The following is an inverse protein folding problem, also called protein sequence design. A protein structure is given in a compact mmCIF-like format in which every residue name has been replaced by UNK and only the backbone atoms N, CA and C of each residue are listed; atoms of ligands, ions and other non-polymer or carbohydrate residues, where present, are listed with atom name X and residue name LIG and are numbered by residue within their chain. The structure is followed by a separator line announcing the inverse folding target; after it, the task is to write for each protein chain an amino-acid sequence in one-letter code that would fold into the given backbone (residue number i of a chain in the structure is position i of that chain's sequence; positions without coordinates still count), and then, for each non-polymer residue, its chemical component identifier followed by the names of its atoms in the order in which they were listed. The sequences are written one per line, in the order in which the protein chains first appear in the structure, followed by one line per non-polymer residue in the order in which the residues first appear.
data_IF_224165066925
#
_entry.id   IF_224165066925
#
_cell.length_a   1.000
_cell.length_b   1.000
_cell.length_c   1.000
_cell.angle_alpha   90.00
_cell.angle_beta   90.00
_cell.angle_gamma   90.00
#
_symmetry.space_group_name_H-M   'P 1'
#
loop_
_entity.id
_entity.type
_entity.pdbx_description
1 polymer ?
#
# COMPACT_ATOMS: atom_id res chain seq x y z
N UNK A 1 -24.83 -12.98 -2.21
CA UNK A 1 -23.98 -11.08 -2.00
C UNK A 1 -22.58 -11.09 -2.47
N UNK A 2 -21.61 -12.37 -2.78
CA UNK A 2 -19.79 -12.10 -3.17
C UNK A 2 -19.83 -11.61 -4.67
N UNK A 3 -20.72 -11.24 -5.51
CA UNK A 3 -20.14 -10.91 -7.30
C UNK A 3 -20.32 -9.33 -6.73
N UNK A 4 -20.59 -8.44 -6.26
CA UNK A 4 -20.07 -6.92 -6.22
C UNK A 4 -18.56 -6.94 -6.13
N UNK A 5 -18.12 -7.37 -5.42
CA UNK A 5 -16.36 -7.05 -4.58
C UNK A 5 -15.76 -6.92 -6.13
N UNK A 6 -15.94 -8.45 -6.99
CA UNK A 6 -14.94 -8.26 -8.45
C UNK A 6 -15.42 -7.18 -9.54
N UNK A 7 -16.63 -6.61 -9.54
CA UNK A 7 -16.73 -5.66 -10.52
C UNK A 7 -16.04 -4.52 -10.20
N UNK A 8 -16.52 -3.78 -8.89
CA UNK A 8 -15.38 -2.53 -8.57
C UNK A 8 -14.11 -2.56 -8.49
N UNK A 9 -13.17 -3.92 -7.99
CA UNK A 9 -12.02 -4.46 -8.09
C UNK A 9 -11.21 -3.92 -9.04
N UNK A 10 -11.93 -4.90 -10.60
CA UNK A 10 -11.97 -4.64 -11.90
C UNK A 10 -11.96 -3.58 -12.34
N UNK A 11 -12.83 -2.37 -12.20
CA UNK A 11 -13.00 -1.16 -12.54
C UNK A 11 -11.87 -0.18 -12.11
N UNK A 12 -11.50 -0.35 -10.79
CA UNK A 12 -9.74 0.04 -10.07
C UNK A 12 -8.97 0.05 -10.73
N UNK A 13 -8.81 -1.26 -10.67
CA UNK A 13 -7.40 -1.62 -11.27
C UNK A 13 -7.19 -1.52 -13.19
N UNK A 14 -8.04 -1.22 -13.72
CA UNK A 14 -8.49 -0.83 -14.86
C UNK A 14 -7.42 1.01 -15.21
N UNK A 15 -8.15 1.37 -14.41
CA UNK A 15 -8.81 2.97 -14.12
C UNK A 15 -8.12 3.90 -13.23
N UNK A 16 -7.18 2.89 -12.25
CA UNK A 16 -6.64 3.82 -11.07
C UNK A 16 -4.93 3.41 -10.94
N UNK A 17 -4.37 2.48 -11.72
CA UNK A 17 -3.18 2.01 -12.00
C UNK A 17 -2.13 3.27 -12.11
N UNK A 18 -1.73 3.74 -10.68
CA UNK A 18 -0.67 5.14 -11.50
C UNK A 18 0.72 4.32 -10.77
N UNK A 19 1.74 4.01 -11.60
CA UNK A 19 2.68 3.84 -11.08
C UNK A 19 3.60 4.90 -10.49
N UNK A 20 4.41 4.94 -9.74
CA UNK A 20 5.23 5.21 -8.52
C UNK A 20 6.28 6.03 -10.04
N UNK A 21 5.69 7.22 -9.85
CA UNK A 21 6.65 7.95 -10.74
C UNK A 21 8.40 8.21 -10.49
N UNK A 22 9.92 8.10 -11.13
CA UNK A 22 10.79 8.53 -10.88
C UNK A 22 10.87 9.54 -9.85
N UNK A 23 11.02 10.34 -10.53
CA UNK A 23 10.98 11.25 -8.98
C UNK A 23 10.51 10.88 -7.51
N UNK A 24 9.34 10.88 -7.65
CA UNK A 24 8.53 10.68 -6.07
C UNK A 24 9.29 9.07 -5.46
N UNK A 25 9.62 7.98 -6.27
CA UNK A 25 10.41 6.66 -5.86
C UNK A 25 11.66 7.51 -5.70
N UNK A 26 12.74 7.80 -6.19
CA UNK A 26 14.21 8.26 -5.60
C UNK A 26 13.87 9.32 -3.86
N UNK A 27 13.16 10.14 -4.21
CA UNK A 27 12.66 10.71 -3.04
C UNK A 27 12.43 9.96 -2.43
N UNK A 28 11.50 9.13 -2.05
CA UNK A 28 11.15 8.31 -1.04
C UNK A 28 12.17 7.28 -0.34
N UNK A 29 12.90 6.71 -1.72
CA UNK A 29 14.14 5.52 -1.49
C UNK A 29 15.15 6.21 -0.94
N UNK A 30 15.49 7.66 -1.00
CA UNK A 30 16.31 8.26 -0.27
C UNK A 30 16.40 8.87 0.93
N UNK A 31 14.98 8.51 1.49
CA UNK A 31 14.79 8.54 3.05
C UNK A 31 14.38 7.47 3.57
N UNK A 32 15.02 6.50 2.94
CA UNK A 32 15.34 4.83 3.73
C UNK A 32 16.67 4.74 4.11
N UNK A 33 16.93 4.54 5.40
CA UNK A 33 18.14 3.80 5.66
C UNK A 33 18.43 2.18 5.43
N UNK A 34 19.11 1.43 5.42
CA UNK A 34 19.69 0.14 5.34
C UNK A 34 19.53 -0.54 6.41
N UNK A 35 18.84 -0.95 6.22
CA UNK A 35 18.52 -2.29 7.28
C UNK A 35 19.04 -3.00 8.43
N UNK A 36 19.66 -2.89 9.51
CA UNK A 36 20.40 -3.31 10.20
C UNK A 36 20.42 -4.97 10.36
N UNK A 37 19.25 -5.34 10.16
CA UNK A 37 18.58 -6.78 10.32
C UNK A 37 17.54 -7.18 9.35
N UNK A 38 17.34 -8.62 9.12
CA UNK A 38 16.55 -9.36 8.48
C UNK A 38 15.29 -8.72 8.46
N UNK A 39 14.18 -8.21 7.87
CA UNK A 39 12.69 -7.76 7.83
C UNK A 39 11.96 -7.93 6.68
N UNK A 40 10.94 -7.94 6.54
CA UNK A 40 9.89 -8.27 5.78
C UNK A 40 8.87 -6.58 5.10
N UNK A 41 9.26 -7.01 3.91
CA UNK A 41 8.16 -5.49 3.41
C UNK A 41 7.20 -5.94 2.19
N UNK A 42 6.10 -5.13 2.75
CA UNK A 42 4.82 -4.83 1.82
C UNK A 42 4.56 -3.85 1.13
N UNK A 43 4.52 -4.32 -0.45
CA UNK A 43 3.37 -3.02 -0.79
C UNK A 43 1.75 -4.16 -1.13
N UNK A 44 0.57 -3.43 -0.74
CA UNK A 44 -0.51 -4.52 -0.75
C UNK A 44 -1.26 -4.04 -2.19
N UNK A 45 -0.50 -3.12 -2.64
CA UNK A 45 -1.14 -2.47 -3.92
C UNK A 45 -0.08 -2.56 -5.63
N UNK A 46 0.72 -3.54 -5.40
CA UNK A 46 2.41 -3.20 -6.03
C UNK A 46 2.36 -3.07 -7.64
N UNK A 47 1.28 -2.86 -7.95
CA UNK A 47 1.76 -2.80 -9.20
C UNK A 47 2.50 -3.74 -10.26
N UNK A 48 3.50 -3.71 -11.16
CA UNK A 48 4.62 -4.42 -11.18
C UNK A 48 5.09 -4.76 -10.41
N UNK A 49 5.22 -4.17 -9.46
CA UNK A 49 6.57 -4.67 -8.31
C UNK A 49 7.79 -3.87 -8.15
N UNK A 50 7.83 -2.94 -9.27
CA UNK A 50 9.12 -2.05 -9.37
C UNK A 50 9.59 -1.52 -8.08
N UNK A 51 9.18 -0.50 -7.36
CA UNK A 51 9.00 0.34 -6.11
C UNK A 51 9.74 -0.52 -4.70
N UNK A 52 8.82 -1.64 -4.46
CA UNK A 52 8.60 -2.43 -3.62
C UNK A 52 10.22 -2.99 -4.03
N UNK A 53 10.46 -3.83 -4.99
CA UNK A 53 11.74 -4.11 -5.36
C UNK A 53 13.24 -3.36 -5.47
N UNK A 54 12.75 -1.84 -5.33
CA UNK A 54 13.84 -0.66 -5.54
C UNK A 54 14.20 -0.25 -4.12
N UNK A 55 12.71 -0.33 -3.52
CA UNK A 55 12.98 -0.50 -1.68
C UNK A 55 13.67 -1.38 -1.02
N UNK A 56 13.40 -2.65 -0.91
CA UNK A 56 14.63 -4.06 -0.55
C UNK A 56 16.12 -3.61 -1.16
N UNK A 57 16.08 -3.28 -2.34
CA UNK A 57 17.97 -2.61 -2.96
C UNK A 57 18.24 -1.46 -1.99
N UNK A 58 17.27 -0.72 -1.73
CA UNK A 58 17.99 0.80 -0.66
C UNK A 58 18.06 -0.12 0.78
N UNK A 59 17.04 -0.73 1.30
CA UNK A 59 17.20 -0.90 2.63
C UNK A 59 18.36 -2.88 2.84
N UNK A 60 18.76 -3.05 1.67
CA UNK A 60 19.91 -4.03 1.99
C UNK A 60 19.27 -5.43 1.23
N UNK A 61 19.26 -5.55 -0.32
CA UNK A 61 18.57 -7.13 -0.88
C UNK A 61 18.48 -8.34 0.06
N UNK A 62 20.03 -8.42 0.69
CA UNK A 62 20.13 -9.69 2.01
C UNK A 62 18.82 -9.75 2.79
N UNK A 63 18.53 -8.08 3.39
CA UNK A 63 17.96 -8.10 4.72
C UNK A 63 16.60 -8.30 4.37
N UNK A 64 16.19 -7.65 3.19
CA UNK A 64 14.54 -6.90 3.27
C UNK A 64 13.94 -8.31 2.32
N UNK A 65 13.63 -8.59 2.71
CA UNK A 65 12.40 -9.64 1.79
C UNK A 65 10.85 -8.88 1.52
N UNK A 66 11.00 -8.82 -0.28
CA UNK A 66 9.84 -8.04 -0.78
C UNK A 66 9.02 -8.67 -0.86
N UNK A 67 7.14 -8.17 -0.61
CA UNK A 67 6.01 -9.40 -0.28
C UNK A 67 5.09 -8.03 -1.37
N UNK A 68 4.22 -8.99 -2.13
CA UNK A 68 3.75 -7.83 -2.82
C UNK A 68 1.94 -8.40 -2.98
N UNK A 69 1.30 -8.05 -2.77
CA UNK A 69 -0.55 -8.05 -3.18
C UNK A 69 -0.11 -7.19 -4.84
N UNK A 70 -1.58 -7.49 -5.55
CA UNK A 70 -1.67 -7.49 -6.95
C UNK A 70 -2.97 -7.52 -7.21
N UNK A 71 -3.86 -7.40 -7.56
CA UNK A 71 -5.71 -7.54 -8.14
C UNK A 71 -5.30 -7.99 -9.71
N UNK A 72 -4.52 -6.99 -10.31
CA UNK A 72 -4.39 -7.61 -11.57
C UNK A 72 -3.53 -8.63 -12.23
N UNK A 73 -3.93 -9.90 -13.04
CA UNK A 73 -3.38 -10.88 -13.20
C UNK A 73 -1.87 -10.49 -13.88
N UNK A 74 -1.58 -9.71 -14.50
CA UNK A 74 -0.63 -9.75 -15.59
C UNK A 74 0.82 -8.61 -14.75
N UNK A 75 -0.04 -7.83 -14.24
CA UNK A 75 0.65 -7.13 -13.05
C UNK A 75 1.57 -8.23 -12.24
N UNK A 76 1.01 -8.67 -11.58
CA UNK A 76 1.25 -9.82 -10.91
C UNK A 76 2.03 -10.67 -10.68
N UNK A 77 2.04 -11.08 -12.50
CA UNK A 77 2.71 -12.15 -13.34
C UNK A 77 4.77 -11.47 -13.05
N UNK A 78 4.34 -9.50 -14.10
CA UNK A 78 5.60 -9.27 -13.70
C UNK A 78 6.50 -9.31 -12.22
N UNK A 79 5.38 -8.74 -10.97
CA UNK A 79 5.62 -8.52 -10.15
C UNK A 79 6.94 -9.76 -9.70
N UNK A 80 6.32 -11.26 -9.51
CA UNK A 80 7.10 -12.25 -9.48
C UNK A 80 8.02 -12.25 -9.62
N UNK A 81 8.69 -11.83 -10.84
CA UNK A 81 9.99 -11.68 -11.18
C UNK A 81 10.61 -10.73 -10.81
N UNK A 82 10.47 -10.08 -9.75
CA UNK A 82 11.11 -8.92 -8.97
C UNK A 82 10.97 -9.18 -7.93
N UNK A 83 10.55 -9.72 -7.22
CA UNK A 83 10.10 -9.73 -5.93
C UNK A 83 9.95 -10.94 -5.33
N UNK A 84 10.39 -11.25 -3.53
CA UNK A 84 10.43 -12.94 -3.55
C UNK A 84 9.17 -13.53 -3.33
N UNK A 85 7.81 -12.64 -3.13
CA UNK A 85 6.48 -12.92 -3.05
C UNK A 85 5.16 -12.22 -3.54
N UNK A 86 4.84 -12.94 -4.35
CA UNK A 86 3.90 -11.94 -5.21
C UNK A 86 2.09 -12.79 -4.68
N UNK A 87 1.04 -12.05 -4.14
CA UNK A 87 0.22 -13.07 -3.92
C UNK A 87 -0.55 -12.25 -4.97
N UNK A 88 -1.24 -12.88 -5.85
CA UNK A 88 -2.32 -12.39 -6.94
C UNK A 88 -3.36 -12.54 -6.30
N UNK A 89 -4.19 -11.12 -5.71
CA UNK A 89 -5.55 -11.25 -4.87
C UNK A 89 -5.96 -9.69 -5.03
N UNK A 90 -7.48 -9.96 -4.33
CA UNK A 90 -7.79 -8.47 -3.66
C UNK A 90 -7.30 -8.48 -1.79
N UNK A 91 -6.73 -7.52 -1.91
CA UNK A 91 -6.39 -6.69 -0.86
C UNK A 91 -7.64 -7.26 0.08
N UNK A 92 -8.38 -6.81 -0.41
CA UNK A 92 -9.80 -6.71 0.86
C UNK A 92 -10.05 -8.50 1.42
N UNK A 93 -9.57 -9.34 0.59
CA UNK A 93 -10.13 -10.58 0.38
C UNK A 93 -9.26 -11.14 1.36
N UNK A 94 -7.43 -10.68 0.92
CA UNK A 94 -6.17 -11.65 1.74
C UNK A 94 -6.64 -11.66 3.16
N UNK A 95 -5.85 -13.06 3.74
CA UNK A 95 -5.35 -12.60 4.67
C UNK A 95 -4.28 -12.57 5.61
N UNK A 96 -3.73 -11.74 5.69
CA UNK A 96 -2.55 -11.12 6.00
C UNK A 96 -2.05 -11.41 7.83
N UNK A 97 -0.68 -11.37 7.90
CA UNK A 97 -0.50 -12.10 9.46
C UNK A 97 -0.04 -10.11 9.85
N UNK A 98 -0.70 -9.82 11.28
CA UNK A 98 -0.79 -8.46 11.64
C UNK A 98 0.83 -8.37 11.74
N UNK A 99 1.54 -7.45 12.11
CA UNK A 99 2.58 -6.70 12.61
C UNK A 99 3.77 -7.08 11.95
N UNK A 100 3.48 -7.81 10.82
CA UNK A 100 4.85 -8.79 10.76
C UNK A 100 5.40 -8.01 9.26
N UNK A 101 5.30 -6.44 9.03
CA UNK A 101 5.83 -5.74 7.82
C UNK A 101 6.96 -4.75 8.67
N UNK A 102 8.26 -4.61 8.59
CA UNK A 102 8.93 -3.41 9.21
C UNK A 102 9.08 -2.51 7.50
N UNK A 103 8.50 -2.64 6.84
CA UNK A 103 7.75 -1.22 5.70
C UNK A 103 6.70 -1.86 5.14
N UNK A 104 5.79 -0.66 5.21
CA UNK A 104 4.62 -0.40 3.85
C UNK A 104 4.82 0.20 3.08
N UNK A 105 4.60 -0.07 1.77
CA UNK A 105 5.33 0.63 0.74
C UNK A 105 4.06 1.02 0.23
N UNK A 106 2.81 2.10 0.32
CA UNK A 106 1.46 2.04 -0.26
C UNK A 106 0.82 3.63 -1.01
N UNK A 107 1.18 2.70 -2.31
CA UNK A 107 0.83 3.44 -3.78
C UNK A 107 -1.02 3.05 -3.87
N UNK A 108 -1.67 3.28 -3.22
CA UNK A 108 -2.83 3.26 -3.29
C UNK A 108 -3.93 3.32 -4.77
N UNK A 109 -4.74 2.37 -5.24
CA UNK A 109 -5.63 3.18 -6.41
C UNK A 109 -6.45 4.68 -6.05
N UNK A 110 -6.19 5.71 -7.03
CA UNK A 110 -6.64 6.57 -6.28
C UNK A 110 -8.44 6.82 -6.39
N UNK A 111 -9.66 7.38 -5.92
CA UNK A 111 -10.72 7.58 -6.46
C UNK A 111 -12.12 7.76 -5.18
N UNK A 112 -13.11 8.13 -5.71
CA UNK A 112 -13.85 8.10 -4.21
C UNK A 112 -14.57 6.80 -4.47
N UNK A 113 -14.58 6.57 -3.01
CA UNK A 113 -15.78 5.47 -2.74
C UNK A 113 -17.28 5.70 -3.36
N UNK A 114 -18.35 4.71 -3.82
CA UNK A 114 -19.45 4.69 -3.89
C UNK A 114 -20.02 4.67 -2.10
N UNK A 115 -21.10 5.42 -2.06
CA UNK A 115 -22.23 5.33 -1.13
C UNK A 115 -22.89 3.74 -1.27
N UNK A 116 -22.55 2.97 -1.60
CA UNK A 116 -23.36 1.62 -1.34
C UNK A 116 -22.28 0.45 -1.23
N UNK A 117 -20.91 0.88 -1.44
CA UNK A 117 -19.59 0.31 -0.96
C UNK A 117 -18.95 0.89 0.85
N UNK A 118 -19.43 1.97 1.22
CA UNK A 118 -18.91 2.10 2.47
C UNK A 118 -19.48 1.84 3.57
N UNK A 119 -20.68 0.76 3.37
CA UNK A 119 -21.00 0.21 4.67
C UNK A 119 -20.74 -1.67 4.03
N UNK A 120 -20.34 -1.76 3.48
CA UNK A 120 -19.69 -2.93 2.74
C UNK A 120 -18.21 -3.34 3.14
N UNK A 121 -17.42 -2.45 2.48
CA UNK A 121 -16.44 -3.16 3.27
C UNK A 121 -15.25 -2.31 4.54
N UNK A 122 -16.43 -2.08 5.06
CA UNK A 122 -15.69 -1.71 6.79
C UNK A 122 -15.04 -0.76 6.76
N UNK A 123 -15.40 0.66 5.76
CA UNK A 123 -14.50 1.67 6.16
C UNK A 123 -15.37 2.86 7.17
N UNK A 124 -14.64 3.11 8.10
CA UNK A 124 -14.42 3.72 9.74
C UNK A 124 -14.37 5.47 9.36
N UNK A 125 -14.26 5.96 8.21
CA UNK A 125 -13.70 7.60 8.33
C UNK A 125 -15.39 7.83 8.32
N UNK A 126 -15.32 9.39 9.01
CA UNK A 126 -16.72 10.16 9.16
C UNK A 126 -16.13 11.43 7.97
N UNK A 127 -15.24 11.38 7.19
CA UNK A 127 -15.05 12.52 6.42
C UNK A 127 -15.57 11.84 4.69
N UNK A 128 -14.25 12.38 3.93
CA UNK A 128 -14.79 11.81 2.24
C UNK A 128 -14.30 10.57 2.08
N UNK A 129 -14.89 9.62 2.00
CA UNK A 129 -14.79 7.83 1.46
C UNK A 129 -13.44 7.83 0.54
N UNK A 130 -12.76 7.79 0.56
CA UNK A 130 -12.03 7.47 -0.82
C UNK A 130 -11.24 5.92 -0.62
N UNK A 131 -10.55 5.70 -1.68
CA UNK A 131 -9.97 4.22 -1.52
C UNK A 131 -8.46 4.54 -1.17
N UNK A 132 -7.95 5.59 -1.14
CA UNK A 132 -6.28 5.98 -0.45
C UNK A 132 -6.41 5.61 0.90
N UNK A 133 -7.67 6.12 1.54
CA UNK A 133 -8.02 6.03 2.86
C UNK A 133 -8.15 4.76 3.43
N UNK A 134 -9.37 3.88 2.66
CA UNK A 134 -9.72 2.71 2.58
C UNK A 134 -8.47 1.50 2.83
N UNK A 135 -7.44 1.70 1.65
CA UNK A 135 -6.29 1.21 1.58
C UNK A 135 -5.21 0.88 2.77
N UNK A 136 -5.32 2.45 3.22
CA UNK A 136 -4.27 2.87 4.56
C UNK A 136 -4.87 2.07 6.01
N UNK A 137 -6.48 1.93 6.08
CA UNK A 137 -7.24 1.46 7.01
C UNK A 137 -7.15 -0.11 7.20
N UNK A 138 -7.42 -0.45 5.92
CA UNK A 138 -6.78 -1.90 6.10
C UNK A 138 -5.37 -2.28 5.56
N UNK A 139 -4.20 -1.37 5.52
CA UNK A 139 -2.94 -1.88 5.68
C UNK A 139 -2.49 -1.74 7.07
N UNK A 140 -3.13 -1.03 7.55
CA UNK A 140 -2.32 0.02 9.35
C UNK A 140 -2.07 -1.25 10.19
N UNK A 141 -2.95 -2.28 10.35
CA UNK A 141 -2.51 -3.37 11.22
C UNK A 141 -1.51 -4.49 10.95
N UNK A 142 -1.04 -3.97 8.99
CA UNK A 142 0.24 -5.01 8.89
C UNK A 142 1.79 -4.48 9.18
N UNK A 143 1.70 -3.32 9.38
CA UNK A 143 2.97 -2.76 10.09
C UNK A 143 3.17 -2.83 11.66
N UNK A 144 4.66 -3.61 11.59
CA UNK A 144 4.74 -3.72 12.82
C UNK A 144 5.38 -2.33 14.13
N UNK A 145 5.44 -2.48 14.81
CA UNK A 145 5.67 -1.31 15.97
C UNK A 145 6.87 -0.68 15.05
N UNK A 146 7.05 0.45 15.51
CA UNK A 146 8.46 1.29 15.09
C UNK A 146 8.96 1.37 13.41
N UNK A 147 7.92 0.26 12.78
CA UNK A 147 7.86 0.05 10.98
C UNK A 147 7.48 1.97 10.34
N UNK A 148 8.06 1.69 9.30
CA UNK A 148 8.47 2.49 8.45
C UNK A 148 6.88 2.49 7.66
N UNK A 149 6.28 3.49 7.09
CA UNK A 149 4.94 3.60 6.47
C UNK A 149 5.51 4.92 5.20
N UNK A 150 5.54 4.30 3.87
CA UNK A 150 5.85 5.03 3.01
C UNK A 150 4.44 5.05 2.05
N UNK A 151 3.38 6.49 2.19
CA UNK A 151 2.44 6.28 1.67
C UNK A 151 2.45 7.74 0.67
N UNK A 152 2.17 7.38 -0.45
CA UNK A 152 1.72 8.01 -1.59
C UNK A 152 0.77 8.66 -2.42
N UNK A 153 0.42 9.97 -1.93
CA UNK A 153 -1.13 10.23 -2.04
C UNK A 153 -1.18 11.63 -3.00
N UNK A 154 -2.02 11.79 -3.28
CA UNK A 154 -2.59 13.41 -4.02
C UNK A 154 -2.44 14.04 -3.10
N UNK A 155 -1.85 15.25 -2.92
CA UNK A 155 -2.01 16.15 -1.82
C UNK A 155 -3.64 16.86 -1.25
N UNK A 156 -4.65 16.72 -1.82
CA UNK A 156 -6.02 16.87 -1.87
C UNK A 156 -6.52 15.98 -0.87
N UNK A 157 -5.70 14.58 -0.62
CA UNK A 157 -6.45 13.34 0.45
C UNK A 157 -6.05 13.47 1.69
N UNK A 158 -4.81 14.50 1.87
CA UNK A 158 -4.17 14.83 3.09
C UNK A 158 -5.41 15.72 3.26
N UNK A 159 -6.70 15.32 3.74
CA UNK A 159 -7.37 16.37 5.15
C UNK A 159 -7.38 15.72 6.45
N UNK A 160 -8.39 16.96 7.40
CA UNK A 160 -8.09 16.60 8.51
C UNK A 160 -8.13 14.85 9.12
N UNK A 161 -8.86 14.52 8.73
CA UNK A 161 -9.25 12.89 8.85
C UNK A 161 -8.15 12.08 8.99
N UNK A 162 -7.89 11.86 7.69
CA UNK A 162 -6.41 11.46 7.30
C UNK A 162 -5.19 11.90 8.36
N UNK A 163 -4.66 13.29 8.27
CA UNK A 163 -3.88 13.39 9.08
C UNK A 163 -4.20 13.15 10.50
N UNK A 164 -5.21 13.35 11.33
CA UNK A 164 -5.96 12.88 12.49
C UNK A 164 -5.07 11.26 12.60
N UNK A 165 -5.66 10.58 11.60
CA UNK A 165 -5.23 9.33 11.35
C UNK A 165 -3.61 9.04 11.63
N UNK A 166 -2.69 9.37 10.71
CA UNK A 166 -1.33 9.61 10.91
C UNK A 166 -0.60 10.10 12.10
N UNK A 167 -1.07 11.42 12.26
CA UNK A 167 -0.77 11.40 13.78
C UNK A 167 -0.81 10.77 14.89
N UNK A 168 -1.82 10.21 14.64
CA UNK A 168 -2.31 8.97 16.23
C UNK A 168 -1.18 7.52 16.27
N UNK A 169 -0.86 7.36 14.76
CA UNK A 169 0.16 6.13 15.19
C UNK A 169 1.30 6.47 14.86
N UNK A 170 1.88 7.45 13.73
CA UNK A 170 2.67 7.79 14.06
C UNK A 170 3.39 8.57 14.37
N UNK A 171 4.85 8.82 15.10
CA UNK A 171 5.64 9.80 15.99
C UNK A 171 6.58 10.56 14.79
N UNK A 172 6.85 10.21 13.94
CA UNK A 172 7.92 10.71 12.92
C UNK A 172 7.12 10.95 11.36
N UNK A 173 6.63 12.09 11.51
CA UNK A 173 6.14 12.69 9.75
C UNK A 173 6.77 13.59 9.06
N UNK A 174 7.12 12.88 7.88
CA UNK A 174 7.49 13.72 6.65
C UNK A 174 6.64 13.73 5.36
N UNK A 175 6.58 15.35 4.91
CA UNK A 175 5.86 15.17 3.44
C UNK A 175 7.13 15.86 2.85
N UNK A 176 6.57 15.35 1.74
CA UNK A 176 7.52 15.24 0.37
C UNK A 176 6.76 16.35 -0.81
#
# INVERSE_FOLDING_TARGET
MALMFPRLARNFAKNGYYPTDEPTLERALNALMPSDGPMCILDPCAGEGVAIAEAAHALGREQAKAFAVEFDAERARHARGLVDHCLHADLMDTMISKQSFGLLWLNPPYGDLSKDVNGNIGYQGQGRARLEKLFYQRSLSLLQYGGVLVFIVPGYVLDAELVGWLTRHYTDLRIY
#
